data_IF_231051332220
#
_entry.id   IF_231051332220
#
_cell.length_a   1.000
_cell.length_b   1.000
_cell.length_c   1.000
_cell.angle_alpha   90.00
_cell.angle_beta   90.00
_cell.angle_gamma   90.00
#
_symmetry.space_group_name_H-M   'P 1'
#
loop_
_entity.id
_entity.type
_entity.pdbx_description
1 polymer ?
#
# COMPACT_ATOMS: atom_id res chain seq x y z
N UNK A 1 9.88 38.98 69.16
CA UNK A 1 9.44 39.74 68.24
C UNK A 1 8.57 38.60 67.40
N UNK A 2 6.97 38.81 67.41
CA UNK A 2 6.33 39.87 67.00
C UNK A 2 6.68 40.91 65.38
N UNK A 3 6.01 40.32 64.54
CA UNK A 3 4.71 40.69 63.74
C UNK A 3 4.19 40.03 62.55
N UNK A 4 2.77 40.21 62.54
CA UNK A 4 1.89 40.67 61.83
C UNK A 4 1.84 40.20 60.85
N UNK A 5 1.24 39.54 59.63
CA UNK A 5 -0.37 40.13 59.41
C UNK A 5 -1.74 38.48 59.23
N UNK A 6 -2.68 38.71 59.96
CA UNK A 6 -3.86 38.19 59.41
C UNK A 6 -4.56 38.96 59.18
N UNK A 7 -5.44 38.97 57.80
CA UNK A 7 -6.91 39.04 57.22
C UNK A 7 -6.84 38.86 55.78
N UNK A 8 -7.49 38.03 55.38
CA UNK A 8 -9.07 38.08 55.11
C UNK A 8 -9.16 36.71 54.48
N UNK A 9 -9.88 35.53 54.84
CA UNK A 9 -11.30 35.40 55.72
C UNK A 9 -11.76 33.79 56.11
N UNK A 10 -12.27 33.66 57.11
CA UNK A 10 -12.64 32.87 58.43
C UNK A 10 -14.24 31.52 57.77
N UNK A 11 -13.88 30.60 57.34
CA UNK A 11 -14.31 29.17 57.76
C UNK A 11 -16.10 29.35 57.41
N UNK A 12 -17.05 28.23 57.44
CA UNK A 12 -16.46 26.95 57.81
C UNK A 12 -18.13 25.73 57.61
N UNK A 13 -17.40 24.33 57.80
CA UNK A 13 -19.20 23.68 58.22
C UNK A 13 -19.27 22.64 57.25
N UNK A 14 -19.79 21.50 58.17
CA UNK A 14 -19.78 20.04 58.38
C UNK A 14 -20.70 19.99 56.84
N UNK A 15 -21.13 18.64 56.66
CA UNK A 15 -22.22 18.03 56.52
C UNK A 15 -22.05 16.46 55.54
N UNK A 16 -21.11 15.38 56.26
CA UNK A 16 -22.17 14.44 56.73
C UNK A 16 -23.51 14.44 56.72
N UNK A 17 -24.21 14.49 55.03
CA UNK A 17 -25.52 13.92 54.69
C UNK A 17 -25.61 14.08 53.51
N UNK A 18 -24.33 12.25 52.83
CA UNK A 18 -24.87 11.10 51.95
C UNK A 18 -24.19 10.14 52.22
N UNK A 19 -24.90 9.67 53.33
CA UNK A 19 -24.67 7.97 54.01
C UNK A 19 -26.47 7.72 53.74
N UNK A 20 -27.11 7.51 52.77
CA UNK A 20 -28.24 6.53 52.78
C UNK A 20 -28.84 6.94 50.97
N UNK A 21 -28.50 6.17 50.23
CA UNK A 21 -29.38 5.23 49.36
C UNK A 21 -28.40 3.90 48.43
N UNK A 22 -28.45 2.90 49.51
CA UNK A 22 -29.00 1.56 48.97
C UNK A 22 -28.34 0.83 47.87
N UNK A 23 -27.31 0.06 47.64
CA UNK A 23 -27.24 -1.39 47.72
C UNK A 23 -27.56 -2.34 46.38
N UNK A 24 -27.33 -2.46 45.53
CA UNK A 24 -27.23 -3.60 45.00
C UNK A 24 -25.83 -4.16 44.05
N UNK A 25 -25.39 -5.31 44.90
CA UNK A 25 -24.90 -6.39 44.09
C UNK A 25 -23.14 -6.62 43.18
N UNK A 26 -22.52 -7.02 44.00
CA UNK A 26 -21.13 -7.76 43.17
C UNK A 26 -21.68 -7.98 42.02
N UNK A 27 -20.91 -8.30 41.04
CA UNK A 27 -20.00 -9.50 40.95
C UNK A 27 -18.33 -8.91 39.90
N UNK A 28 -17.12 -9.91 40.09
CA UNK A 28 -16.43 -9.94 39.33
C UNK A 28 -15.65 -8.54 38.19
N UNK A 29 -14.03 -9.09 39.56
CA UNK A 29 -13.22 -7.79 38.61
C UNK A 29 -12.48 -9.46 38.05
N UNK A 30 -13.16 -9.61 36.62
CA UNK A 30 -12.87 -10.16 35.48
C UNK A 30 -11.89 -9.35 34.91
N UNK A 31 -10.67 -8.64 35.43
CA UNK A 31 -9.91 -8.21 34.42
C UNK A 31 -9.44 -9.14 33.38
N UNK A 32 -10.36 -9.27 32.12
CA UNK A 32 -9.83 -9.86 30.71
C UNK A 32 -8.61 -9.41 30.55
N UNK A 33 -7.63 -10.38 30.58
CA UNK A 33 -6.32 -10.68 30.40
C UNK A 33 -7.03 -10.22 28.42
N UNK A 34 -6.46 -9.02 28.14
CA UNK A 34 -6.36 -8.75 26.34
C UNK A 34 -4.86 -9.97 26.12
N UNK A 35 -5.44 -11.46 25.48
CA UNK A 35 -4.63 -11.96 25.04
C UNK A 35 -4.13 -11.18 23.56
N UNK A 36 -3.21 -10.55 22.88
CA UNK A 36 -3.29 -10.40 21.90
C UNK A 36 -3.70 -11.32 21.38
N UNK A 37 -4.59 -11.31 20.47
CA UNK A 37 -5.50 -12.25 19.26
C UNK A 37 -4.41 -12.08 18.41
N UNK A 38 -2.99 -12.68 18.42
CA UNK A 38 -2.25 -12.70 17.55
C UNK A 38 -3.66 -13.95 16.33
N UNK A 39 -3.49 -13.13 15.42
CA UNK A 39 -4.43 -13.61 14.30
C UNK A 39 -2.71 -14.52 13.72
N UNK A 40 -2.97 -15.36 13.82
CA UNK A 40 -1.13 -15.92 13.40
C UNK A 40 -2.01 -15.76 12.03
N UNK A 41 -1.34 -14.79 11.30
CA UNK A 41 -1.42 -14.23 9.34
C UNK A 41 -1.32 -16.03 9.04
N UNK A 42 -2.82 -16.40 8.07
CA UNK A 42 -2.96 -17.67 7.84
C UNK A 42 -1.44 -17.51 6.84
N UNK A 43 -0.39 -18.37 6.74
CA UNK A 43 0.78 -18.32 6.31
C UNK A 43 0.50 -19.11 5.17
N UNK A 44 -0.17 -19.00 3.90
CA UNK A 44 -0.08 -19.55 2.63
C UNK A 44 1.12 -19.62 2.08
N UNK A 45 1.46 -20.89 2.14
CA UNK A 45 3.16 -21.16 1.62
C UNK A 45 3.01 -21.14 0.26
N UNK A 46 3.25 -19.91 -0.04
CA UNK A 46 3.88 -19.02 -1.84
C UNK A 46 5.51 -20.40 -2.35
N UNK A 47 5.18 -20.66 -3.02
CA UNK A 47 6.69 -21.22 -3.71
C UNK A 47 7.60 -19.95 -4.23
N UNK A 48 9.19 -20.17 -4.21
CA UNK A 48 9.55 -18.58 -4.73
C UNK A 48 9.96 -18.91 -6.22
N UNK A 49 10.28 -17.73 -6.68
CA UNK A 49 10.35 -17.58 -8.43
C UNK A 49 11.42 -18.20 -8.77
N UNK A 50 11.05 -19.65 -9.44
CA UNK A 50 12.12 -20.80 -9.89
C UNK A 50 12.55 -19.80 -11.11
N UNK A 51 11.89 -19.05 -11.75
CA UNK A 51 12.46 -18.53 -13.30
C UNK A 51 13.88 -17.69 -12.90
N UNK A 52 13.20 -16.91 -11.97
CA UNK A 52 14.59 -15.84 -11.11
C UNK A 52 15.71 -16.57 -10.96
N UNK A 53 16.01 -17.26 -10.13
CA UNK A 53 16.45 -18.63 -9.22
C UNK A 53 17.34 -18.71 -11.10
N UNK A 54 16.74 -19.34 -11.27
CA UNK A 54 17.73 -19.76 -12.77
C UNK A 54 18.22 -19.00 -13.59
N UNK A 55 17.59 -17.89 -13.21
CA UNK A 55 18.46 -16.76 -14.53
C UNK A 55 19.63 -16.26 -13.64
N UNK A 56 19.12 -16.33 -11.83
CA UNK A 56 20.49 -15.69 -11.10
C UNK A 56 21.85 -16.73 -11.16
N UNK A 57 21.36 -18.14 -11.68
CA UNK A 57 22.46 -19.14 -11.73
C UNK A 57 22.90 -18.88 -12.90
N UNK A 58 21.60 -19.18 -14.05
CA UNK A 58 23.18 -18.63 -15.56
C UNK A 58 23.51 -17.54 -15.68
N UNK A 59 22.76 -16.47 -15.46
CA UNK A 59 23.73 -15.06 -14.88
C UNK A 59 25.47 -15.68 -14.47
N UNK A 60 25.03 -16.19 -13.39
CA UNK A 60 26.48 -16.79 -12.50
C UNK A 60 27.67 -17.60 -13.45
N UNK A 61 26.64 -18.33 -14.03
CA UNK A 61 27.92 -19.40 -14.63
C UNK A 61 28.26 -19.07 -16.09
N UNK A 62 27.15 -17.89 -16.70
CA UNK A 62 27.44 -16.95 -18.18
C UNK A 62 29.36 -16.13 -17.77
N UNK A 63 29.33 -15.39 -16.23
CA UNK A 63 29.93 -14.48 -16.03
C UNK A 63 31.70 -14.47 -15.48
N UNK A 64 31.49 -16.16 -15.77
CA UNK A 64 32.92 -17.05 -15.02
C UNK A 64 34.16 -16.07 -16.12
N UNK A 65 35.27 -15.80 -15.31
CA UNK A 65 36.28 -15.01 -15.80
C UNK A 65 37.50 -15.24 -14.71
N UNK A 66 38.54 -15.23 -15.70
CA UNK A 66 39.96 -15.27 -14.80
C UNK A 66 40.30 -14.22 -13.90
N UNK A 67 40.80 -14.36 -12.92
CA UNK A 67 40.76 -12.67 -12.02
C UNK A 67 41.52 -11.85 -13.22
N UNK A 68 41.23 -10.60 -12.77
CA UNK A 68 42.74 -9.81 -13.12
C UNK A 68 44.36 -10.17 -12.94
N UNK A 69 44.59 -10.09 -11.56
CA UNK A 69 45.63 -10.23 -11.03
C UNK A 69 46.67 -11.58 -11.68
N UNK A 70 45.53 -12.60 -12.51
CA UNK A 70 46.25 -14.35 -12.79
C UNK A 70 46.51 -13.84 -14.73
N UNK A 71 45.73 -12.71 -15.23
CA UNK A 71 45.17 -12.02 -16.28
C UNK A 71 47.21 -11.63 -16.70
N UNK A 72 47.16 -10.32 -15.90
CA UNK A 72 48.57 -10.11 -15.19
C UNK A 72 49.32 -10.55 -15.33
N UNK A 73 49.33 -11.68 -14.50
CA UNK A 73 50.98 -12.44 -14.07
C UNK A 73 50.95 -13.72 -14.83
N UNK A 74 50.34 -13.88 -16.13
CA UNK A 74 50.34 -15.21 -16.71
C UNK A 74 51.49 -14.88 -18.10
N UNK A 75 52.42 -16.04 -17.56
CA UNK A 75 53.40 -15.85 -19.16
C UNK A 75 53.20 -15.86 -20.06
N UNK A 76 52.33 -16.73 -19.94
CA UNK A 76 51.43 -17.26 -21.89
C UNK A 76 50.86 -16.29 -22.55
N UNK A 77 50.53 -14.91 -21.32
CA UNK A 77 49.46 -13.92 -22.51
C UNK A 77 51.12 -13.25 -22.78
N UNK A 78 52.33 -13.27 -22.53
CA UNK A 78 53.43 -12.48 -22.84
C UNK A 78 53.82 -13.17 -23.96
N UNK A 79 54.26 -14.38 -24.07
CA UNK A 79 54.76 -15.20 -25.06
C UNK A 79 54.04 -15.54 -26.27
N UNK A 80 52.41 -15.68 -26.16
CA UNK A 80 51.74 -16.36 -27.04
C UNK A 80 50.29 -15.41 -27.30
N UNK A 81 50.73 -15.27 -29.13
CA UNK A 81 49.24 -14.43 -29.15
C UNK A 81 48.31 -14.62 -29.18
N UNK A 82 47.51 -16.01 -29.43
CA UNK A 82 46.86 -16.71 -29.50
C UNK A 82 45.65 -17.33 -28.50
N UNK A 83 46.18 -17.09 -26.86
CA UNK A 83 45.80 -17.53 -25.49
C UNK A 83 44.43 -17.22 -25.77
N UNK A 84 43.45 -18.09 -25.42
CA UNK A 84 42.14 -17.94 -24.89
C UNK A 84 42.43 -16.95 -23.53
N UNK A 85 41.21 -16.22 -23.03
CA UNK A 85 41.25 -15.89 -21.64
C UNK A 85 40.65 -16.97 -20.59
N UNK A 86 39.89 -17.83 -21.30
CA UNK A 86 39.43 -18.93 -20.24
C UNK A 86 40.68 -19.66 -19.76
N UNK A 87 41.74 -19.56 -20.67
CA UNK A 87 42.88 -20.92 -20.42
C UNK A 87 44.31 -19.86 -19.09
N UNK A 88 43.81 -18.66 -19.13
CA UNK A 88 45.04 -18.07 -18.48
C UNK A 88 44.98 -17.75 -16.92
N UNK A 89 43.86 -18.33 -15.94
CA UNK A 89 44.32 -18.61 -14.95
C UNK A 89 42.58 -19.21 -14.13
N UNK A 90 42.20 -19.61 -13.14
CA UNK A 90 40.61 -20.08 -12.47
C UNK A 90 40.18 -18.62 -12.92
N UNK A 91 38.93 -20.18 -13.33
CA UNK A 91 37.48 -18.47 -13.66
C UNK A 91 36.65 -18.42 -12.28
N UNK A 92 36.46 -16.91 -11.79
CA UNK A 92 36.50 -16.84 -11.07
C UNK A 92 34.94 -15.48 -11.64
N UNK A 93 33.78 -15.94 -10.15
CA UNK A 93 32.61 -14.09 -10.52
C UNK A 93 32.79 -13.48 -10.47
N UNK A 94 33.25 -12.17 -11.08
CA UNK A 94 33.09 -11.32 -10.84
C UNK A 94 31.85 -10.73 -9.41
N UNK A 95 32.25 -9.66 -8.71
CA UNK A 95 32.30 -9.48 -7.72
C UNK A 95 30.96 -8.41 -7.59
N UNK A 96 30.24 -7.70 -8.59
CA UNK A 96 29.46 -7.33 -9.04
C UNK A 96 28.22 -8.21 -9.79
N UNK A 97 28.80 -9.53 -10.06
CA UNK A 97 27.82 -10.30 -10.72
C UNK A 97 27.64 -11.32 -9.35
N UNK A 98 28.28 -11.65 -8.66
CA UNK A 98 27.47 -12.45 -6.75
C UNK A 98 26.57 -11.08 -6.11
N UNK A 99 26.85 -9.77 -6.36
CA UNK A 99 26.30 -9.04 -5.82
C UNK A 99 24.71 -9.10 -6.54
N UNK A 100 24.64 -9.10 -7.53
CA UNK A 100 23.45 -9.10 -8.77
C UNK A 100 22.59 -10.40 -8.36
N UNK A 101 23.32 -11.57 -8.72
CA UNK A 101 22.95 -12.47 -8.47
C UNK A 101 22.40 -12.73 -7.00
N UNK A 102 22.82 -12.80 -5.98
CA UNK A 102 22.56 -12.42 -4.47
C UNK A 102 21.04 -11.63 -4.45
N UNK A 103 20.86 -10.60 -4.90
CA UNK A 103 19.69 -9.66 -5.28
C UNK A 103 18.68 -10.16 -6.04
N UNK A 104 18.91 -11.21 -7.06
CA UNK A 104 18.00 -11.72 -7.59
C UNK A 104 17.33 -12.84 -6.84
N UNK A 105 18.29 -13.62 -6.24
CA UNK A 105 17.78 -14.50 -5.37
C UNK A 105 17.32 -14.43 -4.15
N UNK A 106 17.43 -13.31 -3.71
CA UNK A 106 16.71 -12.70 -1.99
C UNK A 106 15.15 -12.43 -2.86
N UNK A 107 15.51 -11.82 -4.20
CA UNK A 107 13.84 -11.59 -4.17
C UNK A 107 13.03 -12.22 -4.81
N UNK A 108 13.99 -13.59 -5.66
CA UNK A 108 12.85 -14.86 -5.71
C UNK A 108 12.20 -15.47 -4.63
N UNK A 109 13.27 -15.49 -3.69
CA UNK A 109 12.28 -16.23 -2.23
C UNK A 109 11.86 -14.78 -1.38
N UNK A 110 11.28 -13.73 -1.78
CA UNK A 110 10.45 -13.07 -1.01
C UNK A 110 9.00 -13.37 -1.90
N UNK A 111 8.30 -13.92 -0.89
CA UNK A 111 7.01 -14.39 -1.31
C UNK A 111 6.05 -13.56 -0.91
N UNK A 112 6.48 -13.00 0.04
CA UNK A 112 5.46 -12.03 0.95
C UNK A 112 4.04 -11.44 0.18
N UNK A 113 4.79 -10.96 -1.15
CA UNK A 113 3.81 -10.13 -2.22
C UNK A 113 2.37 -11.32 -2.46
N UNK A 114 2.64 -12.61 -3.07
CA UNK A 114 2.37 -13.58 -3.32
C UNK A 114 0.92 -14.55 -1.97
N UNK A 115 2.02 -14.26 -0.81
CA UNK A 115 1.18 -14.79 0.14
C UNK A 115 -0.12 -13.46 0.60
N UNK A 116 0.54 -12.39 0.32
CA UNK A 116 -0.62 -10.98 0.85
C UNK A 116 -1.78 -11.23 0.14
N UNK A 117 -1.41 -11.29 -1.27
CA UNK A 117 -2.79 -11.51 -2.63
C UNK A 117 -3.29 -13.20 -2.28
N UNK A 118 -3.33 -14.12 -1.76
CA UNK A 118 -3.84 -15.09 -1.41
C UNK A 118 -4.56 -15.22 -0.79
N UNK A 119 -4.44 -14.72 0.57
CA UNK A 119 -4.72 -14.19 1.42
C UNK A 119 -5.90 -13.14 1.37
N UNK A 120 -5.88 -12.36 0.85
CA UNK A 120 -6.76 -11.23 0.53
C UNK A 120 -7.77 -11.99 -0.14
N UNK A 121 -7.24 -12.40 -1.28
CA UNK A 121 -8.19 -12.97 -2.51
C UNK A 121 -8.77 -14.03 -1.29
N UNK A 122 -9.06 -15.17 -0.79
CA UNK A 122 -9.29 -16.14 -0.05
C UNK A 122 -10.36 -15.75 0.88
N UNK A 123 -9.77 -14.12 1.35
CA UNK A 123 -11.41 -13.82 2.38
C UNK A 123 -12.00 -12.75 1.42
N UNK A 124 -11.32 -12.05 0.42
CA UNK A 124 -12.70 -11.53 -0.33
C UNK A 124 -13.83 -12.22 -1.13
N UNK A 125 -13.55 -13.55 -1.15
CA UNK A 125 -14.44 -14.72 -1.86
C UNK A 125 -15.39 -14.85 -0.68
N UNK A 126 -15.36 -14.67 0.79
CA UNK A 126 -15.65 -15.20 1.54
C UNK A 126 -16.80 -13.88 2.23
N UNK A 127 -16.93 -12.49 1.19
CA UNK A 127 -17.76 -11.56 1.40
C UNK A 127 -18.97 -11.81 0.84
N UNK A 128 -19.70 -10.89 1.41
CA UNK A 128 -21.05 -10.84 0.98
C UNK A 128 -20.88 -10.46 -0.58
N UNK A 129 -22.36 -10.43 -1.49
CA UNK A 129 -22.39 -9.83 -2.78
C UNK A 129 -22.13 -8.22 -2.94
N UNK A 130 -22.86 -7.61 -1.66
CA UNK A 130 -22.63 -5.87 -1.49
C UNK A 130 -21.15 -5.41 -1.25
N UNK A 131 -20.79 -6.39 0.16
CA UNK A 131 -19.59 -5.81 0.45
C UNK A 131 -18.52 -6.30 -0.60
N UNK A 132 -18.64 -7.20 -1.65
CA UNK A 132 -17.59 -7.48 -3.07
C UNK A 132 -17.46 -6.44 -3.79
N UNK A 133 -19.09 -5.19 -4.52
CA UNK A 133 -18.82 -4.80 -5.13
C UNK A 133 -18.71 -3.69 -4.37
N UNK A 134 -18.42 -3.23 -3.27
CA UNK A 134 -18.02 -2.12 -2.06
C UNK A 134 -15.78 -2.21 -2.51
N UNK A 135 -15.57 -3.83 -2.15
CA UNK A 135 -14.14 -3.86 -2.42
C UNK A 135 -13.84 -3.46 -3.71
N UNK A 136 -14.52 -4.18 -4.68
CA UNK A 136 -14.40 -4.18 -6.46
C UNK A 136 -13.87 -2.21 -6.30
N UNK A 137 -15.35 -1.14 -5.90
CA UNK A 137 -14.66 -0.06 -5.77
C UNK A 137 -13.39 0.27 -5.57
N UNK A 138 -12.94 -0.04 -4.57
CA UNK A 138 -11.96 0.20 -3.43
C UNK A 138 -10.77 -0.20 -4.78
N UNK A 139 -10.42 -1.38 -5.04
CA UNK A 139 -10.02 -1.94 -5.82
C UNK A 139 -9.52 -1.13 -6.46
N UNK A 140 -10.45 -0.77 -7.95
CA UNK A 140 -10.57 0.00 -8.91
C UNK A 140 -9.59 1.63 -9.01
N UNK A 141 -10.20 2.28 -7.53
CA UNK A 141 -9.30 3.24 -7.27
C UNK A 141 -7.97 3.14 -6.95
N UNK A 142 -7.76 2.34 -5.99
CA UNK A 142 -5.88 2.32 -5.61
C UNK A 142 -5.28 1.55 -7.19
N UNK A 143 -5.90 0.03 -7.93
CA UNK A 143 -5.22 0.27 -9.13
C UNK A 143 -4.85 1.18 -10.24
N UNK A 144 -5.81 2.51 -10.53
CA UNK A 144 -5.45 3.51 -11.04
C UNK A 144 -4.42 4.11 -10.11
N UNK A 145 -4.95 4.87 -8.65
CA UNK A 145 -3.96 5.48 -8.30
C UNK A 145 -2.15 4.55 -8.42
N UNK A 146 -2.35 3.32 -8.36
CA UNK A 146 -0.65 2.50 -8.68
C UNK A 146 -0.26 2.20 -10.19
N UNK A 147 -1.18 2.62 -11.06
CA UNK A 147 -0.72 2.65 -12.23
C UNK A 147 0.42 3.35 -12.35
N UNK A 148 0.60 4.66 -12.23
CA UNK A 148 2.09 5.36 -12.58
C UNK A 148 3.13 4.74 -11.79
N UNK A 149 3.12 3.64 -11.15
CA UNK A 149 4.29 3.15 -9.85
C UNK A 149 4.71 1.79 -11.05
N UNK A 150 5.86 1.93 -10.86
CA UNK A 150 6.82 0.84 -11.97
C UNK A 150 7.61 0.30 -10.80
N UNK A 151 7.97 -1.26 -11.24
CA UNK A 151 8.67 -2.07 -10.61
C UNK A 151 8.10 -2.26 -9.23
N UNK A 152 9.25 -2.41 -8.24
CA UNK A 152 9.00 -2.91 -6.82
C UNK A 152 8.23 -2.02 -5.73
N UNK A 153 8.35 -0.25 -5.90
CA UNK A 153 7.11 0.43 -5.46
C UNK A 153 5.61 0.09 -5.79
N UNK A 154 5.57 -0.58 -6.72
CA UNK A 154 4.18 -0.58 -7.19
C UNK A 154 4.04 -2.02 -6.28
N UNK A 155 4.70 -3.27 -6.49
CA UNK A 155 4.95 -4.37 -5.73
C UNK A 155 4.63 -4.22 -3.83
N UNK A 156 5.28 -3.77 -3.94
CA UNK A 156 5.50 -3.57 -2.26
C UNK A 156 3.84 -2.74 -1.76
N UNK A 157 3.84 -1.38 -2.44
CA UNK A 157 2.42 -0.67 -2.47
C UNK A 157 1.20 -1.46 -2.60
N UNK A 158 1.03 -2.44 -3.49
CA UNK A 158 -0.38 -3.61 -3.69
C UNK A 158 0.14 -4.43 -2.41
N UNK A 159 0.84 -4.94 -1.93
CA UNK A 159 0.99 -6.17 -0.86
C UNK A 159 0.83 -5.37 0.38
N UNK A 160 1.35 -4.00 0.22
CA UNK A 160 0.46 -3.25 1.69
C UNK A 160 -1.21 -3.00 1.86
N UNK A 161 -1.27 -2.78 0.61
CA UNK A 161 -2.98 -3.10 0.03
C UNK A 161 -3.73 -4.38 0.36
N UNK A 162 -3.10 -5.46 0.04
CA UNK A 162 -3.66 -6.72 -0.01
C UNK A 162 -3.46 -6.90 1.71
N UNK A 163 -2.01 -6.63 2.31
CA UNK A 163 -2.56 -7.08 3.65
C UNK A 163 -3.42 -6.31 4.46
N UNK A 164 -3.49 -5.10 4.44
CA UNK A 164 -3.99 -3.97 5.00
C UNK A 164 -5.89 -4.36 4.80
N UNK A 165 -5.99 -4.17 3.85
CA UNK A 165 -7.72 -4.91 3.10
C UNK A 165 -7.98 -5.91 3.77
N UNK A 166 -6.91 -7.23 3.67
CA UNK A 166 -7.20 -8.51 4.56
C UNK A 166 -7.71 -8.10 5.99
N UNK A 167 -6.79 -7.51 6.85
CA UNK A 167 -7.13 -7.00 8.19
C UNK A 167 -8.80 -6.39 8.40
N UNK A 168 -8.96 -5.59 7.31
CA UNK A 168 -10.36 -5.10 7.08
C UNK A 168 -11.84 -6.27 7.15
N UNK A 169 -11.31 -7.53 6.46
CA UNK A 169 -12.54 -8.15 6.08
C UNK A 169 -12.47 -9.13 7.26
N UNK A 170 -13.35 -9.76 7.83
CA UNK A 170 -13.79 -10.38 8.64
C UNK A 170 -15.38 -11.07 8.79
N UNK A 171 -15.26 -12.25 8.74
CA UNK A 171 -16.57 -13.28 7.92
C UNK A 171 -16.60 -12.68 6.73
N UNK A 172 -18.12 -12.63 6.44
CA UNK A 172 -18.79 -11.87 5.46
C UNK A 172 -19.03 -10.60 5.12
N UNK A 173 -18.51 -9.49 5.81
CA UNK A 173 -18.40 -8.12 6.08
C UNK A 173 -16.74 -7.52 5.69
N UNK A 174 -17.07 -6.51 4.87
CA UNK A 174 -16.23 -5.40 4.58
C UNK A 174 -16.25 -4.27 5.60
N UNK A 175 -14.76 -3.93 6.55
CA UNK A 175 -14.68 -2.66 7.33
C UNK A 175 -14.23 -1.56 6.74
N UNK A 176 -14.02 -0.94 5.55
CA UNK A 176 -13.83 -0.35 5.24
C UNK A 176 -15.06 0.63 4.92
N UNK A 177 -14.87 2.11 4.77
CA UNK A 177 -15.98 2.99 4.89
C UNK A 177 -16.92 3.19 3.24
N UNK A 178 -17.52 3.29 3.59
CA UNK A 178 -18.63 3.64 2.60
C UNK A 178 -18.50 4.24 1.49
N UNK A 179 -17.92 4.15 0.19
CA UNK A 179 -17.88 4.72 -0.79
C UNK A 179 -19.08 5.97 -1.04
N UNK A 180 -18.94 6.98 -1.02
CA UNK A 180 -19.47 8.71 -1.18
C UNK A 180 -20.65 8.29 -2.39
N UNK A 181 -20.16 7.45 -3.51
CA UNK A 181 -20.43 7.02 -4.70
C UNK A 181 -20.44 5.51 -5.14
N UNK A 182 -21.03 4.54 -4.80
CA UNK A 182 -20.44 3.43 -5.90
C UNK A 182 -21.16 4.02 -7.30
N UNK A 183 -20.58 4.14 -8.76
CA UNK A 183 -21.36 4.15 -9.53
C UNK A 183 -22.15 2.75 -10.02
N UNK A 184 -22.98 2.99 -9.92
CA UNK A 184 -24.09 2.01 -10.53
C UNK A 184 -23.92 1.90 -12.24
N UNK A 185 -23.66 0.86 -12.26
CA UNK A 185 -23.33 0.88 -13.98
C UNK A 185 -24.98 1.10 -14.95
N UNK A 186 -25.92 1.68 -14.36
CA UNK A 186 -27.13 1.98 -15.00
C UNK A 186 -27.28 3.25 -15.43
N UNK A 187 -26.64 4.05 -15.34
CA UNK A 187 -26.30 5.14 -15.77
C UNK A 187 -25.52 5.28 -16.83
N UNK A 188 -26.16 4.65 -18.36
CA UNK A 188 -25.73 5.36 -19.55
C UNK A 188 -26.09 7.12 -19.33
N UNK A 189 -25.07 7.64 -20.01
CA UNK A 189 -25.14 9.00 -20.14
C UNK A 189 -25.62 9.27 -21.67
N UNK A 190 -26.12 8.78 -22.07
CA UNK A 190 -27.08 8.35 -23.38
C UNK A 190 -28.44 9.42 -23.63
N UNK A 191 -28.72 10.42 -23.13
CA UNK A 191 -29.95 11.08 -23.73
C UNK A 191 -29.71 12.59 -23.28
N UNK A 192 -28.40 13.50 -23.64
CA UNK A 192 -28.76 14.54 -23.56
C UNK A 192 -28.25 15.04 -24.90
N UNK A 193 -28.91 15.27 -25.88
CA UNK A 193 -28.66 15.80 -27.22
C UNK A 193 -28.16 17.45 -26.84
N UNK A 194 -27.34 18.07 -27.49
CA UNK A 194 -26.60 19.25 -27.81
C UNK A 194 -28.15 20.07 -28.31
N UNK A 195 -28.98 20.48 -27.39
CA UNK A 195 -30.23 21.36 -28.36
C UNK A 195 -29.32 22.65 -28.56
N UNK A 196 -28.72 22.99 -29.40
CA UNK A 196 -28.17 24.49 -30.44
C UNK A 196 -29.99 24.91 -30.07
N UNK A 197 -30.32 25.75 -29.38
CA UNK A 197 -31.82 26.39 -29.58
C UNK A 197 -31.18 27.94 -30.14
N UNK A 198 -31.36 27.70 -31.45
CA UNK A 198 -31.50 29.15 -32.33
C UNK A 198 -32.42 29.83 -32.07
N UNK A 199 -32.07 31.21 -31.58
CA UNK A 199 -32.94 31.89 -31.06
C UNK A 199 -33.72 32.82 -32.12
N UNK A 200 -35.11 32.61 -32.46
CA UNK A 200 -35.71 33.40 -34.01
C UNK A 200 -35.07 34.85 -33.46
N UNK A 201 -35.17 35.83 -34.96
CA UNK A 201 -34.93 37.30 -35.38
C UNK A 201 -37.08 37.73 -34.95
N UNK A 202 -37.36 38.06 -34.12
CA UNK A 202 -38.22 39.11 -34.50
C UNK A 202 -37.99 40.56 -34.29
N UNK A 203 -38.70 41.12 -35.65
CA UNK A 203 -38.43 42.32 -36.31
C UNK A 203 -38.80 43.70 -35.16
N UNK A 204 -38.12 44.83 -35.39
CA UNK A 204 -39.09 46.32 -35.65
C UNK A 204 -39.20 46.80 -34.83
N UNK A 205 -38.67 48.38 -34.38
CA UNK A 205 -38.94 49.53 -34.89
C UNK A 205 -37.82 50.61 -34.13
N UNK A 206 -37.67 52.18 -34.79
CA UNK A 206 -37.49 53.13 -33.84
C UNK A 206 -36.61 53.60 -32.84
N UNK A 207 -35.72 54.50 -32.80
CA UNK A 207 -35.08 55.38 -33.49
C UNK A 207 -34.20 56.09 -32.49
N UNK A 208 -33.74 57.45 -33.48
CA UNK A 208 -32.87 58.52 -32.54
C UNK A 208 -31.43 58.27 -32.59
N UNK A 209 -30.53 58.45 -33.51
CA UNK A 209 -29.57 59.31 -33.67
C UNK A 209 -29.29 60.10 -32.09
N UNK A 210 -27.95 60.09 -31.88
CA UNK A 210 -27.32 61.25 -30.89
C UNK A 210 -26.75 62.31 -32.31
N UNK A 211 -27.19 63.40 -32.85
CA UNK A 211 -26.57 64.64 -33.34
C UNK A 211 -25.42 64.94 -32.07
N UNK A 212 -23.96 65.00 -32.51
CA UNK A 212 -23.04 65.73 -31.33
C UNK A 212 -22.58 66.98 -32.29
N UNK A 213 -22.79 67.78 -31.32
CA UNK A 213 -22.62 69.37 -31.59
C UNK A 213 -21.50 69.28 -32.04
N UNK A 214 -20.69 70.08 -33.06
CA UNK A 214 -19.94 71.36 -33.26
C UNK A 214 -20.08 72.02 -34.44
#
# INVERSE_FOLDING_TARGET
MRERYAKNGIEPVLTREQERQAETAKPEQEKTQAKPEQEQGERVHTEPDREMLAAAERLKAQSTMPSESQVNSSPRADTDNDVPIHSLGQEEVPAEVVHQTDNMKAAAMDTRFVSAKTVYTEKAQKLSKNEQKKLAFYERGVMDTLRGLEGGTRTDALRNYYEHTAKMMKGGKLGLPHPIQIPSHTQTPAGQKPALEQQPRHERSQEQEPEISR
#
